data_IF_238155054764
#
_entry.id   IF_238155054764
#
_cell.length_a   1.000
_cell.length_b   1.000
_cell.length_c   1.000
_cell.angle_alpha   90.00
_cell.angle_beta   90.00
_cell.angle_gamma   90.00
#
_symmetry.space_group_name_H-M   'P 1'
#
loop_
_entity.id
_entity.type
_entity.pdbx_description
1 polymer ?
#
# COMPACT_ATOMS: atom_id res chain seq x y z
N UNK A 1 0.63 -7.61 18.99
CA UNK A 1 0.39 -8.72 17.76
C UNK A 1 -0.91 -7.76 16.96
N UNK A 2 -1.10 -8.05 15.70
CA UNK A 2 -2.71 -8.16 14.75
C UNK A 2 -3.30 -9.16 15.29
N UNK A 3 -4.23 -9.49 15.46
CA UNK A 3 -4.69 -10.80 15.29
C UNK A 3 -5.90 -10.85 14.44
N UNK A 4 -5.97 -12.29 13.50
CA UNK A 4 -6.79 -12.31 12.57
C UNK A 4 -7.41 -13.53 12.97
N UNK A 5 -9.36 -13.00 12.79
CA UNK A 5 -9.98 -14.26 12.90
C UNK A 5 -9.87 -15.88 11.85
N UNK A 6 -9.73 -14.96 10.97
CA UNK A 6 -9.28 -16.38 10.31
C UNK A 6 -8.64 -15.78 8.57
N UNK A 7 -8.18 -16.88 7.87
CA UNK A 7 -7.55 -16.14 6.72
C UNK A 7 -8.40 -15.53 5.61
N UNK A 8 -9.48 -15.28 5.51
CA UNK A 8 -10.41 -14.49 4.53
C UNK A 8 -10.04 -12.83 5.48
N UNK A 9 -9.86 -13.16 6.84
CA UNK A 9 -10.31 -11.53 7.65
C UNK A 9 -8.31 -10.74 6.98
N UNK A 10 -7.75 -12.04 7.05
CA UNK A 10 -6.51 -12.05 7.32
C UNK A 10 -6.06 -11.29 5.58
N UNK A 11 -6.48 -12.26 4.25
CA UNK A 11 -6.24 -11.40 3.25
C UNK A 11 -6.74 -10.06 2.74
N UNK A 12 -8.27 -10.10 3.60
CA UNK A 12 -8.81 -8.31 3.22
C UNK A 12 -7.73 -7.80 3.73
N UNK A 13 -7.38 -7.93 5.03
CA UNK A 13 -6.34 -6.75 5.67
C UNK A 13 -4.98 -6.43 4.67
N UNK A 14 -4.60 -7.62 4.35
CA UNK A 14 -3.56 -7.85 3.63
C UNK A 14 -3.18 -6.98 2.13
N UNK A 15 -4.36 -7.32 1.56
CA UNK A 15 -4.87 -6.93 0.32
C UNK A 15 -5.05 -5.22 0.44
N UNK A 16 -5.54 -4.77 1.93
CA UNK A 16 -6.18 -3.08 1.89
C UNK A 16 -4.57 -2.68 2.09
N UNK A 17 -4.30 -3.43 2.89
CA UNK A 17 -2.43 -2.82 3.67
C UNK A 17 -1.20 -2.78 2.16
N UNK A 18 -1.34 -3.57 1.02
CA UNK A 18 -0.77 -3.29 -0.20
C UNK A 18 -1.27 -2.06 -0.72
N UNK A 19 -2.80 -2.53 -0.97
CA UNK A 19 -3.40 -0.98 -1.73
C UNK A 19 -2.80 0.20 -1.04
N UNK A 20 -2.94 0.22 0.03
CA UNK A 20 -2.54 1.56 0.72
C UNK A 20 -1.44 1.75 0.43
N UNK A 21 -0.40 1.10 0.74
CA UNK A 21 1.18 1.07 0.42
C UNK A 21 1.25 1.64 -0.66
N UNK A 22 0.97 0.96 -2.12
CA UNK A 22 1.62 1.18 -3.44
C UNK A 22 0.70 2.50 -3.85
N UNK A 23 -0.58 3.20 -3.90
CA UNK A 23 -1.47 3.91 -4.30
C UNK A 23 -1.95 5.06 -3.16
N UNK A 24 -1.62 4.96 -1.65
CA UNK A 24 -1.97 6.29 -1.14
C UNK A 24 -0.90 6.55 -0.30
N UNK A 25 -0.01 5.55 0.25
CA UNK A 25 1.52 6.28 0.91
C UNK A 25 2.19 7.02 -0.36
N UNK A 26 2.03 8.15 0.38
CA UNK A 26 2.98 9.53 -0.19
C UNK A 26 4.54 9.29 0.70
N UNK A 27 5.38 9.50 0.06
CA UNK A 27 6.99 9.44 0.54
C UNK A 27 7.44 10.63 -0.29
N UNK A 28 8.45 10.92 1.03
CA UNK A 28 9.30 12.43 0.82
C UNK A 28 10.53 12.05 -0.12
N UNK A 29 10.82 11.16 -0.03
CA UNK A 29 12.53 10.82 -1.17
C UNK A 29 11.58 10.57 -2.43
N UNK A 30 10.42 10.33 -2.75
CA UNK A 30 9.38 9.94 -3.82
C UNK A 30 8.96 11.72 -4.59
N UNK A 31 9.44 12.85 -3.91
CA UNK A 31 9.09 13.98 -4.28
C UNK A 31 7.59 14.08 -3.85
N UNK A 32 7.31 12.92 -2.70
CA UNK A 32 5.55 13.52 -2.13
C UNK A 32 4.71 12.73 -3.11
N UNK A 33 4.99 11.84 -3.69
CA UNK A 33 4.29 11.09 -4.93
C UNK A 33 4.38 9.58 -3.94
N UNK A 34 2.69 8.89 -4.17
CA UNK A 34 3.19 7.57 -4.15
C UNK A 34 3.91 6.92 -5.10
N UNK A 35 4.13 4.93 -4.96
CA UNK A 35 5.15 4.26 -5.24
C UNK A 35 4.79 4.03 -6.89
N UNK A 36 2.91 4.06 -6.95
CA UNK A 36 2.39 4.13 -8.16
C UNK A 36 2.79 5.11 -9.04
N UNK A 37 2.37 6.85 -8.41
CA UNK A 37 2.24 8.01 -9.11
C UNK A 37 4.07 8.14 -9.51
N UNK A 38 5.27 7.97 -8.43
CA UNK A 38 5.93 7.88 -8.51
C UNK A 38 7.12 6.60 -9.93
N UNK A 39 5.93 5.92 -10.07
CA UNK A 39 6.60 4.81 -11.11
C UNK A 39 5.94 5.42 -12.53
N UNK A 40 4.55 5.66 -12.46
CA UNK A 40 3.87 6.47 -13.60
C UNK A 40 4.34 7.74 -14.39
N UNK A 41 5.55 9.04 -13.34
CA UNK A 41 6.06 9.92 -13.64
C UNK A 41 7.13 9.35 -14.29
N UNK A 42 7.99 8.06 -14.34
CA UNK A 42 9.05 7.76 -14.92
C UNK A 42 9.20 7.27 -16.59
N UNK A 43 7.59 6.96 -17.11
CA UNK A 43 7.51 6.67 -18.53
C UNK A 43 7.40 8.09 -18.97
#
# INVERSE_FOLDING_TARGET
SRHFENLEHLKRELSAYVYWFNNKRIHGTLGYKSPVEYRQSLL
#
